data_IF_454120326865
#
_entry.id   IF_454120326865
#
_cell.length_a   1.000
_cell.length_b   1.000
_cell.length_c   1.000
_cell.angle_alpha   90.00
_cell.angle_beta   90.00
_cell.angle_gamma   90.00
#
_symmetry.space_group_name_H-M   'P 1'
#
loop_
_entity.id
_entity.type
_entity.pdbx_description
1 polymer ?
#
# COMPACT_ATOMS: atom_id res chain seq x y z
N UNK A 1 12.98 -16.10 21.30
CA UNK A 1 13.07 -14.95 20.35
C UNK A 1 14.15 -14.21 19.63
N UNK A 2 14.53 -14.54 18.61
CA UNK A 2 15.49 -14.57 17.52
C UNK A 2 15.55 -14.88 15.90
N UNK A 3 14.82 -14.22 15.37
CA UNK A 3 14.57 -13.87 14.05
C UNK A 3 15.10 -12.26 13.31
N UNK A 4 16.06 -12.57 12.79
CA UNK A 4 16.22 -10.85 11.56
C UNK A 4 17.98 -10.87 11.73
N UNK A 5 18.88 -11.92 11.32
CA UNK A 5 18.86 -12.45 9.69
C UNK A 5 19.54 -11.12 8.84
N UNK A 6 20.87 -11.36 8.60
CA UNK A 6 21.74 -10.36 7.63
C UNK A 6 20.65 -9.69 6.75
N UNK A 7 20.87 -8.35 6.28
CA UNK A 7 19.89 -7.54 5.64
C UNK A 7 20.26 -8.54 3.89
N UNK A 8 19.34 -9.27 3.61
CA UNK A 8 19.68 -9.95 2.46
C UNK A 8 18.60 -8.85 1.27
N UNK A 9 19.65 -7.73 0.89
CA UNK A 9 19.89 -7.33 -0.89
C UNK A 9 18.98 -5.97 -0.97
N UNK A 10 18.85 -5.28 -1.91
CA UNK A 10 18.25 -4.45 -2.27
C UNK A 10 16.71 -4.55 -1.98
N UNK A 11 15.63 -5.90 -1.53
CA UNK A 11 14.43 -5.87 -1.93
C UNK A 11 14.27 -5.37 -0.05
N UNK A 12 15.26 -5.91 0.60
CA UNK A 12 14.68 -5.22 1.93
C UNK A 12 14.88 -3.54 2.27
N UNK A 13 15.75 -3.08 1.71
CA UNK A 13 15.72 -1.29 2.16
C UNK A 13 14.22 -1.31 1.44
N UNK A 14 13.48 -1.67 0.21
CA UNK A 14 12.18 -1.03 -0.26
C UNK A 14 11.17 -1.26 0.38
N UNK A 15 11.53 -2.50 1.30
CA UNK A 15 10.05 -3.02 2.19
C UNK A 15 10.43 -1.61 3.54
N UNK A 16 11.10 -2.09 3.94
CA UNK A 16 11.53 -0.89 5.19
C UNK A 16 11.31 0.60 4.84
N UNK A 17 11.10 0.82 3.35
CA UNK A 17 11.05 2.48 3.37
C UNK A 17 9.24 2.35 3.33
N UNK A 18 8.67 1.58 3.04
CA UNK A 18 7.19 1.45 2.64
C UNK A 18 6.66 1.45 4.17
N UNK A 19 7.50 0.42 4.83
CA UNK A 19 7.03 0.06 6.46
C UNK A 19 6.84 1.72 7.27
N UNK A 20 8.22 2.51 7.08
CA UNK A 20 8.26 3.29 8.11
C UNK A 20 7.33 4.54 7.13
N UNK A 21 6.71 4.64 5.88
CA UNK A 21 6.23 5.07 5.57
C UNK A 21 4.61 4.98 5.92
N UNK A 22 4.29 4.19 6.09
CA UNK A 22 3.08 3.40 6.58
C UNK A 22 2.97 4.03 8.06
N UNK A 23 3.65 3.85 8.52
CA UNK A 23 3.56 4.19 10.17
C UNK A 23 3.50 5.77 10.24
N UNK A 24 4.57 6.71 9.22
CA UNK A 24 4.36 7.97 9.54
C UNK A 24 2.98 8.69 8.80
N UNK A 25 2.27 8.12 7.70
CA UNK A 25 0.93 8.40 7.14
C UNK A 25 -0.11 8.12 8.12
N UNK A 26 0.06 7.13 8.84
CA UNK A 26 -1.09 7.34 10.07
C UNK A 26 -1.17 8.02 11.16
N UNK A 27 -0.04 8.78 11.45
CA UNK A 27 0.35 9.50 12.62
C UNK A 27 0.43 11.19 11.90
N UNK A 28 0.86 11.22 10.88
CA UNK A 28 1.08 12.80 10.76
C UNK A 28 0.59 13.09 9.54
N UNK A 29 -0.11 14.30 9.11
CA UNK A 29 -0.44 14.87 7.74
C UNK A 29 0.51 15.33 6.88
N UNK A 30 0.22 14.86 5.26
CA UNK A 30 1.42 14.77 4.22
C UNK A 30 2.32 15.91 4.31
N UNK A 31 2.01 16.82 4.71
CA UNK A 31 2.92 18.03 4.25
C UNK A 31 4.34 17.92 5.53
N UNK A 32 4.12 17.38 6.46
CA UNK A 32 4.74 17.03 7.68
C UNK A 32 5.96 15.49 7.58
N UNK A 33 5.62 14.98 6.33
CA UNK A 33 6.15 13.77 6.49
C UNK A 33 7.60 14.18 4.83
N UNK A 34 8.78 14.11 5.58
CA UNK A 34 10.26 14.51 4.87
C UNK A 34 10.79 13.41 4.42
N UNK A 35 11.22 13.41 2.87
CA UNK A 35 12.42 12.34 2.74
C UNK A 35 12.99 12.11 3.68
N UNK A 36 13.65 12.78 4.60
CA UNK A 36 15.04 13.07 5.52
C UNK A 36 14.36 12.13 6.96
N UNK A 37 12.98 12.31 7.44
CA UNK A 37 12.64 11.92 8.72
C UNK A 37 11.99 10.25 8.19
N UNK A 38 11.44 9.78 6.91
CA UNK A 38 11.46 8.70 6.37
C UNK A 38 12.59 7.52 6.62
N UNK A 39 13.98 7.99 5.75
CA UNK A 39 15.40 7.63 5.97
C UNK A 39 15.44 7.47 6.83
N UNK A 40 15.27 8.32 8.12
CA UNK A 40 15.18 8.00 9.38
C UNK A 40 14.65 7.24 10.38
N UNK A 41 13.57 6.81 9.63
CA UNK A 41 12.52 6.11 10.24
C UNK A 41 12.78 4.69 9.69
N UNK A 42 13.07 4.61 8.46
CA UNK A 42 13.80 3.32 8.02
C UNK A 42 15.16 2.85 8.61
N UNK A 43 15.56 3.47 9.28
CA UNK A 43 16.74 3.44 9.35
C UNK A 43 18.32 3.00 7.80
N UNK A 44 17.53 4.19 6.64
CA UNK A 44 18.38 3.81 5.59
C UNK A 44 19.03 5.26 5.35
N UNK A 45 19.81 5.24 4.43
CA UNK A 45 20.76 6.29 3.73
C UNK A 45 19.80 7.10 2.75
N UNK A 46 19.44 8.16 2.83
CA UNK A 46 18.56 9.02 1.81
C UNK A 46 18.70 8.90 0.67
N UNK A 47 19.90 8.44 0.16
CA UNK A 47 20.61 8.09 -1.42
C UNK A 47 20.02 6.93 -1.94
N UNK A 48 19.40 5.79 -0.62
CA UNK A 48 18.62 4.97 -1.49
C UNK A 48 17.13 5.10 -1.45
N UNK A 49 16.59 6.60 -1.23
CA UNK A 49 15.38 6.82 -1.21
C UNK A 49 15.18 7.27 -2.90
N UNK A 50 16.18 8.10 -3.74
CA UNK A 50 16.34 8.36 -5.00
C UNK A 50 17.16 7.33 -5.51
N UNK A 51 17.48 6.20 -4.92
CA UNK A 51 17.65 5.17 -6.16
C UNK A 51 16.31 4.50 -6.65
N UNK A 52 15.73 4.47 -5.84
CA UNK A 52 14.50 3.51 -5.60
C UNK A 52 13.18 4.10 -6.20
N UNK A 53 13.33 5.36 -5.68
CA UNK A 53 11.91 6.37 -6.11
C UNK A 53 12.20 7.73 -7.25
N UNK A 54 13.41 7.86 -7.00
CA UNK A 54 13.58 9.00 -8.20
C UNK A 54 13.61 10.37 -6.89
N UNK A 55 12.36 10.70 -7.21
CA UNK A 55 12.07 12.33 -7.08
C UNK A 55 11.28 12.04 -5.74
N UNK A 56 10.78 13.25 -5.17
CA UNK A 56 9.86 12.91 -3.52
C UNK A 56 8.48 12.82 -4.75
N UNK A 57 8.15 12.86 -5.47
CA UNK A 57 6.91 13.23 -6.34
C UNK A 57 6.40 11.43 -6.32
N UNK A 58 7.88 10.87 -6.91
CA UNK A 58 7.28 9.40 -7.31
C UNK A 58 7.26 8.73 -6.31
N UNK A 59 8.21 9.09 -5.28
CA UNK A 59 8.11 8.48 -3.57
C UNK A 59 6.79 8.36 -3.19
N UNK A 60 6.15 9.78 -3.29
CA UNK A 60 4.99 9.82 -2.54
C UNK A 60 4.03 9.04 -3.21
N UNK A 61 4.08 9.26 -4.53
CA UNK A 61 2.77 8.28 -5.39
C UNK A 61 2.85 6.46 -4.71
N UNK A 62 4.04 6.51 -5.36
CA UNK A 62 4.39 4.96 -4.72
C UNK A 62 3.56 4.50 -3.58
N UNK A 63 4.22 5.06 -2.46
CA UNK A 63 3.75 5.15 -1.28
C UNK A 63 2.13 5.21 -1.11
N UNK A 64 1.62 6.15 -1.27
CA UNK A 64 0.02 6.22 -1.81
C UNK A 64 -0.59 4.85 -2.35
N UNK A 65 -0.12 4.46 -3.46
CA UNK A 65 -0.71 3.75 -3.82
C UNK A 65 -0.51 2.46 -3.12
N UNK A 66 0.79 2.35 -2.86
CA UNK A 66 1.19 0.73 -1.64
C UNK A 66 -0.38 1.07 -0.45
N UNK A 67 -0.55 2.14 0.47
CA UNK A 67 -1.35 2.35 1.47
C UNK A 67 -2.70 2.31 0.84
N UNK A 68 -2.73 2.84 -0.25
CA UNK A 68 -4.62 2.75 -0.57
C UNK A 68 -4.59 1.48 -1.19
N UNK A 69 -3.88 0.76 -1.83
CA UNK A 69 -4.37 -0.77 -2.38
C UNK A 69 -4.91 -1.27 -1.44
N UNK A 70 -4.64 -1.66 -0.04
CA UNK A 70 -5.51 -2.77 0.36
C UNK A 70 -7.38 -1.67 0.56
N UNK A 71 -7.29 -0.66 0.53
CA UNK A 71 -8.70 0.17 0.76
C UNK A 71 -9.36 0.25 -0.49
N UNK A 72 -8.65 0.32 -1.45
CA UNK A 72 -9.34 -0.08 -2.82
C UNK A 72 -9.54 -1.39 -3.15
N UNK A 73 -9.52 -2.68 -2.75
CA UNK A 73 -9.58 -3.75 -2.64
C UNK A 73 -10.72 -3.68 -2.00
N UNK A 74 -11.06 -3.53 -0.96
CA UNK A 74 -12.35 -3.52 0.06
C UNK A 74 -13.52 -2.58 -0.38
N UNK A 75 -13.07 -1.68 -1.44
CA UNK A 75 -13.90 -1.09 -1.80
C UNK A 75 -14.28 -1.85 -2.91
N UNK A 76 -13.55 -2.47 -3.92
CA UNK A 76 -13.83 -3.13 -5.07
C UNK A 76 -14.36 -4.43 -4.74
N UNK A 77 -14.24 -4.83 -3.52
CA UNK A 77 -15.14 -5.79 -2.68
C UNK A 77 -16.65 -5.93 -2.22
N UNK A 78 -16.88 -4.56 -1.56
CA UNK A 78 -18.18 -4.12 -1.34
C UNK A 78 -19.01 -3.80 -2.24
N UNK A 79 -18.39 -3.16 -3.28
CA UNK A 79 -19.10 -2.71 -4.53
C UNK A 79 -19.89 -4.14 -5.89
N UNK A 80 -18.91 -4.97 -5.35
CA UNK A 80 -19.75 -6.78 -6.21
C UNK A 80 -20.33 -7.26 -4.87
N UNK A 81 -20.43 -6.90 -3.88
CA UNK A 81 -21.56 -7.27 -2.57
C UNK A 81 -22.92 -6.65 -3.25
N UNK A 82 -22.88 -5.66 -3.88
CA UNK A 82 -24.03 -5.05 -4.45
C UNK A 82 -24.59 -5.52 -5.64
N UNK A 83 -24.13 -6.17 -6.05
CA UNK A 83 -24.46 -6.83 -7.91
C UNK A 83 -25.67 -8.42 -7.43
N UNK A 84 -26.55 -7.85 -7.10
CA UNK A 84 -28.01 -8.53 -7.46
C UNK A 84 -27.38 -10.11 -7.64
N UNK A 85 -27.76 -10.72 -6.55
CA UNK A 85 -28.59 -11.89 -6.73
C UNK A 85 -29.89 -11.99 -7.28
N UNK A 86 -29.86 -12.25 -8.52
CA UNK A 86 -31.16 -12.49 -9.07
C UNK A 86 -31.91 -13.80 -8.52
N UNK A 87 -32.28 -14.21 -7.67
CA UNK A 87 -33.15 -15.15 -7.20
C UNK A 87 -34.29 -15.63 -8.42
N UNK A 88 -33.67 -16.34 -9.29
CA UNK A 88 -34.76 -16.64 -10.09
C UNK A 88 -34.23 -18.07 -10.90
N UNK A 89 -34.14 -18.95 -9.86
CA UNK A 89 -33.62 -20.37 -10.46
C UNK A 89 -35.52 -21.46 -9.98
N UNK A 90 -36.46 -20.19 -10.07
CA UNK A 90 -37.55 -20.89 -9.98
C UNK A 90 -38.88 -19.96 -11.41
N UNK A 91 -38.46 -19.44 -12.24
CA UNK A 91 -39.35 -18.33 -12.79
C UNK A 91 -39.21 -19.43 -14.16
N UNK A 92 -39.95 -20.39 -14.30
CA UNK A 92 -40.91 -21.06 -15.70
C UNK A 92 -41.20 -20.43 -16.34
N UNK A 93 -41.10 -19.30 -17.18
CA UNK A 93 -41.53 -18.67 -18.22
C UNK A 93 -40.52 -19.38 -19.47
N UNK A 94 -41.05 -20.11 -20.25
CA UNK A 94 -40.88 -20.38 -21.15
C UNK A 94 -41.53 -21.43 -22.04
N UNK A 95 -42.39 -21.63 -22.55
CA UNK A 95 -43.46 -22.12 -23.30
C UNK A 95 -44.73 -22.31 -22.67
N UNK A 96 -45.38 -21.06 -23.44
CA UNK A 96 -47.31 -21.70 -23.58
C UNK A 96 -47.22 -20.68 -24.81
#
# INVERSE_FOLDING_TARGET
MSKSGRPQGKSDVRARLINAARHLFTCIAYDKVTTRKLAKQADVNIAMIRYYFGNKSGFFSEILKEVLAPIKKQMAQALQEGNTGCLCDSCGCWFG
#
